data_IF_782247577556
#
_entry.id   IF_782247577556
#
_cell.length_a   1.000
_cell.length_b   1.000
_cell.length_c   1.000
_cell.angle_alpha   90.00
_cell.angle_beta   90.00
_cell.angle_gamma   90.00
#
_symmetry.space_group_name_H-M   'P 1'
#
loop_
_entity.id
_entity.type
_entity.pdbx_description
1 polymer ?
#
# COMPACT_ATOMS: atom_id res chain seq x y z
N UNK A 1 -9.25 -9.79 -8.47
CA UNK A 1 -9.38 -8.26 -7.99
C UNK A 1 -7.92 -8.12 -8.34
N UNK A 2 -8.42 -6.91 -9.26
CA UNK A 2 -6.75 -6.02 -9.52
C UNK A 2 -5.95 -5.87 -8.88
N UNK A 3 -4.35 -5.87 -9.17
CA UNK A 3 -3.83 -5.22 -8.18
C UNK A 3 -3.73 -4.25 -7.69
N UNK A 4 -4.44 -2.99 -8.39
CA UNK A 4 -4.55 -2.03 -7.77
C UNK A 4 -5.74 -1.68 -6.71
N UNK A 5 -7.23 -2.53 -7.13
CA UNK A 5 -7.78 -3.12 -6.30
C UNK A 5 -6.90 -3.01 -5.40
N UNK A 6 -6.24 -3.94 -5.11
CA UNK A 6 -5.40 -4.51 -3.98
C UNK A 6 -4.41 -3.40 -3.07
N UNK A 7 -3.79 -2.77 -3.32
CA UNK A 7 -3.13 -1.69 -3.34
C UNK A 7 -4.26 -0.58 -2.60
N UNK A 8 -5.30 -0.18 -3.28
CA UNK A 8 -6.08 0.70 -2.32
C UNK A 8 -6.54 -0.17 -1.36
N UNK A 9 -6.97 -1.21 -1.40
CA UNK A 9 -7.34 -1.87 -0.10
C UNK A 9 -6.39 -2.41 1.40
N UNK A 10 -5.29 -1.76 0.32
CA UNK A 10 -3.74 -2.05 1.74
C UNK A 10 -4.22 -0.77 2.01
N UNK A 11 -3.88 0.14 1.38
CA UNK A 11 -3.91 1.29 1.50
C UNK A 11 -5.11 2.07 2.98
N UNK A 12 -6.27 1.39 2.25
CA UNK A 12 -7.02 2.17 3.05
C UNK A 12 -7.59 1.37 4.73
N UNK A 13 -6.79 0.17 4.79
CA UNK A 13 -6.68 0.16 6.24
C UNK A 13 -5.41 0.45 6.76
N UNK A 14 -4.51 0.65 5.79
CA UNK A 14 -2.88 1.20 6.61
C UNK A 14 -3.24 2.39 6.96
N UNK A 15 -3.99 3.75 6.43
CA UNK A 15 -4.35 4.89 6.90
C UNK A 15 -5.41 5.44 7.28
N UNK A 16 -6.63 4.06 7.64
CA UNK A 16 -7.93 4.40 8.04
C UNK A 16 -8.31 5.38 7.35
N UNK A 17 -8.42 5.15 5.59
CA UNK A 17 -9.44 6.41 5.38
C UNK A 17 -10.05 5.42 4.03
N UNK A 18 -11.06 5.53 3.35
CA UNK A 18 -12.23 5.11 2.85
C UNK A 18 -11.49 4.67 1.25
N UNK A 19 -11.59 3.34 0.88
CA UNK A 19 -10.97 3.21 -0.93
C UNK A 19 -11.35 4.08 -1.92
N UNK A 20 -13.02 4.80 -1.75
CA UNK A 20 -13.01 5.35 -2.36
C UNK A 20 -12.86 7.34 -2.70
N UNK A 21 -12.17 7.37 -1.74
CA UNK A 21 -10.86 8.70 -1.87
C UNK A 21 -10.10 8.73 -2.30
N UNK A 22 -9.22 7.11 -2.36
CA UNK A 22 -8.02 7.00 -3.04
C UNK A 22 -8.22 6.70 -4.57
N UNK A 23 -7.36 8.04 -5.20
CA UNK A 23 -7.09 7.94 -6.67
C UNK A 23 -6.14 6.66 -7.36
N UNK A 24 -6.72 6.56 -8.19
CA UNK A 24 -5.40 5.38 -8.94
C UNK A 24 -4.00 5.72 -8.91
N UNK A 25 -3.77 7.01 -9.66
CA UNK A 25 -2.51 7.80 -9.47
C UNK A 25 -1.98 8.71 -8.69
N UNK A 26 -3.17 8.18 -7.36
CA UNK A 26 -2.59 9.08 -6.17
C UNK A 26 -1.50 8.95 -4.91
N UNK A 27 -0.48 10.11 -4.98
CA UNK A 27 0.40 10.23 -4.40
C UNK A 27 0.22 9.52 -2.68
N UNK A 28 0.72 8.87 -2.63
CA UNK A 28 0.68 8.02 -0.99
C UNK A 28 1.11 9.01 -0.04
N UNK A 29 1.89 9.87 -0.32
CA UNK A 29 2.60 10.94 0.87
C UNK A 29 1.55 12.08 0.47
N UNK A 30 0.99 12.46 -0.25
CA UNK A 30 -0.73 13.28 -0.53
C UNK A 30 -1.26 12.92 0.03
N UNK A 31 -1.86 11.64 0.14
CA UNK A 31 -2.88 11.28 0.95
C UNK A 31 -2.84 10.83 2.31
N UNK A 32 -1.65 10.74 3.02
CA UNK A 32 -1.32 11.13 4.53
C UNK A 32 0.55 10.89 4.83
N UNK A 33 0.67 11.66 5.27
CA UNK A 33 2.71 11.56 6.13
C UNK A 33 2.82 10.32 6.12
N UNK A 34 3.51 9.72 5.66
CA UNK A 34 4.38 7.99 6.00
C UNK A 34 5.05 8.00 7.72
N UNK A 35 4.43 8.66 8.28
CA UNK A 35 4.70 8.18 9.49
C UNK A 35 5.32 6.53 9.69
N UNK A 36 6.42 6.91 10.90
CA UNK A 36 6.90 5.27 11.34
C UNK A 36 5.25 4.76 11.50
N UNK A 37 4.63 5.32 11.84
CA UNK A 37 3.09 3.88 12.65
C UNK A 37 2.88 3.86 11.58
N UNK A 38 2.17 4.84 10.85
CA UNK A 38 1.92 4.62 9.07
C UNK A 38 2.44 3.45 8.43
N UNK A 39 3.76 3.39 8.14
CA UNK A 39 4.51 2.86 7.62
C UNK A 39 4.16 1.56 7.88
N UNK A 40 4.74 1.38 9.45
CA UNK A 40 4.67 -0.15 9.91
C UNK A 40 3.28 -0.79 9.54
N UNK A 41 1.87 -0.36 9.80
CA UNK A 41 0.89 0.06 9.37
C UNK A 41 0.63 -0.95 7.91
N UNK A 42 0.90 -0.09 7.09
CA UNK A 42 1.30 -0.45 5.68
C UNK A 42 1.87 -1.78 6.05
N UNK A 43 3.13 -2.54 5.97
CA UNK A 43 3.67 -3.44 6.18
C UNK A 43 3.11 -4.74 6.46
N UNK A 44 2.68 -4.53 7.67
CA UNK A 44 1.59 -5.51 8.22
C UNK A 44 0.34 -5.75 7.46
N UNK A 45 0.14 -4.73 7.10
CA UNK A 45 -1.40 -4.91 6.05
C UNK A 45 -0.50 -5.72 4.38
N UNK A 46 0.10 -5.63 4.04
CA UNK A 46 0.96 -6.15 2.89
C UNK A 46 1.06 -7.38 3.22
N UNK A 47 1.62 -7.55 4.41
CA UNK A 47 1.79 -9.33 4.74
C UNK A 47 0.60 -10.11 5.29
N UNK A 48 -0.46 -9.44 5.68
CA UNK A 48 -1.70 -9.79 5.78
C UNK A 48 -2.57 -10.31 4.90
N UNK A 49 -2.07 -9.50 3.67
CA UNK A 49 -2.76 -9.55 2.14
C UNK A 49 -1.49 -10.45 1.57
N UNK A 50 -0.65 -10.77 1.32
CA UNK A 50 0.15 -11.78 0.59
C UNK A 50 0.29 -12.90 1.22
N UNK A 51 -0.03 -13.42 2.67
CA UNK A 51 -0.38 -14.63 3.83
C UNK A 51 1.29 -15.31 3.97
N UNK A 52 2.18 -13.93 4.25
CA UNK A 52 3.89 -14.03 3.75
C UNK A 52 4.22 -12.70 4.61
N UNK A 53 5.83 -12.98 5.15
CA UNK A 53 6.58 -11.63 5.75
C UNK A 53 6.72 -11.09 4.14
N UNK A 54 6.94 -9.20 4.60
CA UNK A 54 7.19 -8.65 3.33
C UNK A 54 8.81 -7.88 3.33
N UNK A 55 9.38 -8.02 2.77
CA UNK A 55 10.93 -7.53 2.57
C UNK A 55 10.38 -5.67 2.26
N UNK A 56 10.33 -4.94 3.24
CA UNK A 56 10.50 -3.47 3.65
C UNK A 56 11.02 -2.89 2.08
N UNK A 57 12.56 -3.50 2.26
CA UNK A 57 13.09 -2.68 1.13
C UNK A 57 12.42 -2.62 -0.62
N UNK A 58 11.43 -3.41 -0.52
CA UNK A 58 10.60 -3.51 -1.54
C UNK A 58 10.04 -2.22 -1.70
N UNK A 59 9.80 -1.44 -0.51
CA UNK A 59 8.63 -0.50 -0.25
C UNK A 59 9.41 1.25 -0.66
N UNK A 60 11.15 1.13 -0.63
CA UNK A 60 11.72 1.88 -0.71
C UNK A 60 11.47 2.23 -2.43
N UNK A 61 10.99 3.93 -2.35
CA UNK A 61 10.55 4.53 -3.65
C UNK A 61 9.08 4.05 -4.81
N UNK A 62 8.24 3.86 -3.75
CA UNK A 62 6.85 3.56 -3.85
C UNK A 62 6.77 4.81 -3.70
N UNK A 63 6.13 5.67 -4.64
CA UNK A 63 5.45 7.33 -4.18
C UNK A 63 3.76 7.35 -4.54
N UNK A 64 3.58 6.34 -5.18
CA UNK A 64 1.70 6.06 -6.08
C UNK A 64 1.20 4.82 -5.31
N UNK A 65 -0.17 5.11 -5.40
CA UNK A 65 -0.72 3.58 -5.85
C UNK A 65 -0.62 2.50 -6.66
N UNK A 66 -0.12 2.93 -8.11
CA UNK A 66 0.06 1.99 -8.78
C UNK A 66 1.39 1.28 -8.40
N UNK A 67 2.57 2.37 -8.04
CA UNK A 67 3.88 1.86 -7.10
C UNK A 67 3.33 0.42 -6.61
N UNK A 68 2.65 0.44 -5.71
CA UNK A 68 2.52 -0.39 -4.53
C UNK A 68 1.64 -1.36 -5.48
N UNK A 69 0.66 -1.12 -6.50
CA UNK A 69 0.18 -2.30 -6.97
C UNK A 69 0.92 -3.09 -7.59
N UNK A 70 2.14 -2.48 -8.73
CA UNK A 70 2.89 -3.01 -8.93
C UNK A 70 3.94 -3.85 -7.94
N UNK A 71 4.34 -3.39 -6.79
CA UNK A 71 5.20 -4.46 -5.96
C UNK A 71 4.19 -5.25 -5.32
N UNK A 72 3.04 -5.50 -5.31
CA UNK A 72 2.11 -6.17 -4.88
C UNK A 72 2.39 -7.55 -5.91
N UNK A 73 1.84 -7.11 -7.24
CA UNK A 73 2.52 -7.83 -8.41
C UNK A 73 2.96 -8.70 -8.05
N UNK A 74 4.36 -8.52 -8.25
CA UNK A 74 5.97 -8.78 -8.21
C UNK A 74 5.71 -10.08 -7.02
N UNK A 75 4.91 -9.86 -5.54
CA UNK A 75 5.25 -10.69 -4.16
C UNK A 75 4.30 -11.53 -4.30
N UNK A 76 3.05 -11.41 -5.25
CA UNK A 76 2.48 -12.36 -5.24
C UNK A 76 2.79 -13.58 -6.27
#
# INVERSE_FOLDING_TARGET
>A
MSELQAAKAVLSRALFIPEAMIGDDADISAVKPMDSLAFESLVLEIERHLGVEFDVVRLIGVKSVRDLAAVLEKAG
#
